data_IF_605682496874
#
_entry.id   IF_605682496874
#
_cell.length_a   1.000
_cell.length_b   1.000
_cell.length_c   1.000
_cell.angle_alpha   90.00
_cell.angle_beta   90.00
_cell.angle_gamma   90.00
#
_symmetry.space_group_name_H-M   'P 1'
#
loop_
_entity.id
_entity.type
_entity.pdbx_description
1 polymer ?
#
# COMPACT_ATOMS: atom_id res chain seq x y z
N UNK A 1 22.48 -4.85 -26.88
CA UNK A 1 20.94 -3.97 -26.35
C UNK A 1 21.18 -4.53 -25.01
N UNK A 2 21.25 -4.10 -24.64
CA UNK A 2 21.90 -4.15 -22.64
C UNK A 2 21.26 -3.11 -22.21
N UNK A 3 19.71 -2.87 -21.95
CA UNK A 3 18.28 -2.21 -20.66
C UNK A 3 18.92 -3.08 -19.93
N UNK A 4 19.81 -2.66 -18.85
CA UNK A 4 19.86 -2.99 -17.21
C UNK A 4 18.54 -2.06 -17.11
N UNK A 5 17.69 -2.86 -17.04
CA UNK A 5 16.93 -2.09 -16.25
C UNK A 5 16.95 -2.59 -14.98
N UNK A 6 17.38 -1.28 -14.28
CA UNK A 6 17.09 -1.05 -12.86
C UNK A 6 15.75 -1.27 -12.61
N UNK A 7 15.33 -2.36 -12.01
CA UNK A 7 14.19 -2.67 -11.19
C UNK A 7 14.10 -1.46 -10.69
N UNK A 8 12.94 -0.74 -10.26
CA UNK A 8 12.65 -0.01 -9.13
C UNK A 8 12.79 -0.43 -8.35
N UNK A 9 13.39 -0.76 -7.18
CA UNK A 9 13.16 -1.54 -5.74
C UNK A 9 12.79 -0.73 -4.67
N UNK A 10 11.63 -0.87 -4.31
CA UNK A 10 11.18 0.22 -3.16
C UNK A 10 11.15 -0.78 -1.64
N UNK A 11 10.95 -0.25 -0.97
CA UNK A 11 10.54 -0.80 0.37
C UNK A 11 9.78 -1.05 1.33
N UNK A 12 9.08 -1.79 1.49
CA UNK A 12 7.87 -1.61 2.20
C UNK A 12 8.40 -1.57 3.69
N UNK A 13 8.01 -1.08 4.57
CA UNK A 13 9.13 -1.27 5.68
C UNK A 13 7.93 -1.86 6.99
N UNK A 14 8.99 -2.43 7.94
CA UNK A 14 8.07 -3.35 9.42
C UNK A 14 7.10 -2.54 9.67
N UNK A 15 5.58 -3.39 10.52
CA UNK A 15 5.00 -3.04 10.67
C UNK A 15 3.52 -2.50 9.69
N UNK A 16 4.01 -2.52 8.62
CA UNK A 16 3.28 -2.55 7.15
C UNK A 16 2.43 -3.26 7.26
N UNK A 17 0.78 -3.22 7.36
CA UNK A 17 -0.19 -4.10 7.51
C UNK A 17 -0.13 -4.61 5.66
N UNK A 18 0.12 -5.38 5.33
CA UNK A 18 -0.63 -6.65 4.59
C UNK A 18 -1.67 -6.88 3.94
N UNK A 19 -3.14 -6.66 2.56
CA UNK A 19 -3.96 -7.21 2.61
C UNK A 19 -3.96 -8.49 2.09
N UNK A 20 -3.69 -9.62 2.39
CA UNK A 20 -3.97 -10.87 0.96
C UNK A 20 -5.32 -11.41 1.14
N UNK A 21 -6.05 -11.58 -0.27
CA UNK A 21 -7.41 -11.82 -0.11
C UNK A 21 -8.11 -11.62 1.21
N UNK A 22 -8.92 -12.82 1.73
CA UNK A 22 -9.50 -12.33 3.25
C UNK A 22 -8.77 -11.80 4.50
N UNK A 23 -7.51 -12.52 4.23
CA UNK A 23 -6.74 -12.16 5.53
C UNK A 23 -5.94 -10.83 5.66
N UNK A 24 -5.57 -11.06 6.49
CA UNK A 24 -4.07 -9.56 6.95
C UNK A 24 -2.93 -9.97 7.32
N UNK A 25 -1.70 -9.62 6.90
CA UNK A 25 -0.62 -9.61 7.08
C UNK A 25 -0.10 -8.65 8.17
N UNK A 26 0.87 -8.54 8.78
CA UNK A 26 1.89 -7.10 8.95
C UNK A 26 3.32 -7.86 9.10
N UNK A 27 4.11 -7.15 8.04
CA UNK A 27 5.34 -7.43 7.85
C UNK A 27 5.87 -7.30 9.37
N UNK A 28 7.00 -8.19 9.51
CA UNK A 28 7.90 -8.10 10.61
C UNK A 28 8.98 -6.84 10.73
N UNK A 29 9.27 -7.35 9.48
CA UNK A 29 10.69 -6.56 9.17
C UNK A 29 10.76 -5.87 7.37
N UNK A 30 11.45 -4.96 7.38
CA UNK A 30 11.61 -4.23 6.18
C UNK A 30 12.04 -5.61 4.68
N UNK A 31 10.99 -5.18 4.13
CA UNK A 31 10.86 -5.83 2.89
C UNK A 31 10.83 -5.48 1.81
N UNK A 32 12.36 -5.22 0.43
CA UNK A 32 12.39 -4.68 -0.78
C UNK A 32 11.31 -5.50 -1.73
N UNK A 33 10.77 -4.68 -2.39
CA UNK A 33 10.19 -5.56 -3.30
C UNK A 33 10.36 -4.80 -4.91
N UNK A 34 10.37 -5.30 -6.07
CA UNK A 34 10.32 -4.81 -7.27
C UNK A 34 8.96 -3.84 -7.86
N UNK A 35 9.22 -2.73 -6.92
CA UNK A 35 8.09 -1.80 -7.37
C UNK A 35 8.34 -0.69 -6.62
N UNK A 36 8.06 1.01 -7.68
CA UNK A 36 8.79 2.16 -7.42
C UNK A 36 8.38 2.22 -6.13
N UNK A 37 8.88 3.25 -5.11
CA UNK A 37 8.65 3.29 -3.73
C UNK A 37 7.87 4.29 -3.44
N UNK A 38 7.29 5.37 -4.93
CA UNK A 38 6.30 6.37 -4.86
C UNK A 38 4.77 5.44 -4.65
N UNK A 39 4.77 4.14 -5.57
CA UNK A 39 3.82 3.44 -5.67
C UNK A 39 3.60 2.41 -4.35
N UNK A 40 4.46 2.05 -3.51
CA UNK A 40 4.33 1.59 -2.37
C UNK A 40 3.86 2.42 -1.25
N UNK A 41 4.58 3.66 -1.09
CA UNK A 41 3.95 4.69 -0.59
C UNK A 41 2.99 5.47 -0.46
N UNK A 42 1.78 5.46 -1.53
CA UNK A 42 0.86 5.87 -1.84
C UNK A 42 -0.03 4.40 -1.24
N UNK A 43 -0.08 2.87 -1.80
CA UNK A 43 -0.58 2.17 -1.64
C UNK A 43 -0.84 1.77 0.00
N UNK A 44 0.32 2.54 0.66
CA UNK A 44 0.20 2.42 2.20
C UNK A 44 -0.47 3.59 2.37
N UNK A 45 -0.54 5.05 1.99
CA UNK A 45 -1.05 5.67 2.37
C UNK A 45 -2.63 5.67 2.35
N UNK A 46 -2.93 5.00 0.94
CA UNK A 46 -4.52 4.56 0.74
C UNK A 46 -5.07 3.82 1.63
N UNK A 47 -4.01 2.73 1.87
CA UNK A 47 -4.60 1.48 3.35
C UNK A 47 -4.90 2.66 4.40
N UNK A 48 -4.34 3.11 5.00
CA UNK A 48 -4.17 4.15 6.16
C UNK A 48 -5.33 4.79 6.51
N UNK A 49 -5.90 5.98 4.96
CA UNK A 49 -6.67 6.86 4.67
C UNK A 49 -8.11 6.02 4.60
N UNK A 50 -7.89 4.66 3.80
CA UNK A 50 -9.27 3.83 3.84
C UNK A 50 -9.80 3.28 5.63
N UNK A 51 -8.82 3.03 6.49
CA UNK A 51 -8.90 2.94 7.64
C UNK A 51 -9.53 3.72 9.01
N UNK A 52 -8.86 4.83 8.44
CA UNK A 52 -8.85 6.39 9.12
C UNK A 52 -10.12 7.35 8.62
N UNK A 53 -11.27 6.53 7.48
CA UNK A 53 -12.06 6.71 7.11
C UNK A 53 -12.31 7.99 5.87
N UNK A 54 -10.66 8.35 5.88
CA UNK A 54 -10.41 9.52 4.84
C UNK A 54 -10.82 8.59 3.96
N UNK A 55 -11.46 9.41 2.72
CA UNK A 55 -11.46 9.24 1.31
C UNK A 55 -12.45 8.32 1.17
N UNK A 56 -13.45 7.25 1.71
CA UNK A 56 -14.80 7.14 1.74
C UNK A 56 -15.76 8.20 1.43
N UNK A 57 -15.31 9.17 0.62
CA UNK A 57 -16.44 9.55 0.02
C UNK A 57 -17.43 8.86 -1.27
N UNK A 58 -17.75 8.11 -0.72
CA UNK A 58 -19.26 7.75 -0.93
C UNK A 58 -20.48 7.93 -0.63
N UNK A 59 -20.78 9.04 -1.86
CA UNK A 59 -22.18 9.75 -1.30
C UNK A 59 -23.24 9.13 -0.92
N UNK A 60 -22.97 8.30 0.38
CA UNK A 60 -24.33 7.89 1.00
C UNK A 60 -24.87 9.32 2.13
N UNK A 61 -25.68 10.22 1.23
CA UNK A 61 -27.30 10.18 1.57
C UNK A 61 -27.69 9.18 2.25
N UNK A 62 -27.37 9.53 3.40
CA UNK A 62 -27.81 8.77 4.42
C UNK A 62 -28.56 9.73 5.23
N UNK A 63 -29.93 10.39 4.52
CA UNK A 63 -31.24 10.80 5.34
C UNK A 63 -31.68 10.31 6.65
N UNK A 64 -31.23 10.07 7.41
CA UNK A 64 -32.35 9.46 8.51
C UNK A 64 -32.97 10.86 9.45
#
# INVERSE_FOLDING_TARGET
MGKNQELERGIIPAGTRIRLYEGSITLLEDTVVDANQEWIDKAIKDEKDFYNGIGCVGSNSAKG
#
